data_IF_096784890749
#
_entry.id   IF_096784890749
#
_cell.length_a   1.000
_cell.length_b   1.000
_cell.length_c   1.000
_cell.angle_alpha   90.00
_cell.angle_beta   90.00
_cell.angle_gamma   90.00
#
_symmetry.space_group_name_H-M   'P 1'
#
loop_
_entity.id
_entity.type
_entity.pdbx_description
1 polymer ?
#
# COMPACT_ATOMS: atom_id res chain seq x y z
N UNK A 1 5.21 40.54 -16.82
CA UNK A 1 4.56 39.91 -17.63
C UNK A 1 5.34 37.80 -17.22
N UNK A 2 5.80 37.45 -16.24
CA UNK A 2 6.68 36.36 -16.03
C UNK A 2 5.90 35.40 -15.22
N UNK A 3 4.68 35.77 -14.81
CA UNK A 3 3.30 35.00 -13.78
C UNK A 3 3.10 33.37 -15.09
N UNK A 4 2.98 33.27 -16.05
CA UNK A 4 2.68 32.53 -16.80
C UNK A 4 3.48 30.93 -16.54
N UNK A 5 5.09 32.07 -16.50
CA UNK A 5 5.98 30.57 -17.17
C UNK A 5 6.21 30.21 -15.54
N UNK A 6 6.05 30.93 -14.30
CA UNK A 6 6.16 30.27 -13.26
C UNK A 6 5.14 29.04 -13.20
N UNK A 7 3.71 29.46 -13.12
CA UNK A 7 2.41 28.26 -13.32
C UNK A 7 2.72 27.00 -14.10
N UNK A 8 3.11 27.01 -14.94
CA UNK A 8 3.72 26.06 -16.05
C UNK A 8 4.50 25.40 -14.97
N UNK A 9 5.94 25.85 -14.90
CA UNK A 9 7.03 25.05 -13.77
C UNK A 9 6.31 24.16 -13.03
N UNK A 10 5.19 24.87 -12.16
CA UNK A 10 5.01 24.03 -10.90
C UNK A 10 4.23 23.08 -11.20
N UNK A 11 3.65 23.15 -12.25
CA UNK A 11 2.71 21.74 -13.02
C UNK A 11 3.49 20.68 -13.61
N UNK A 12 5.09 21.05 -14.11
CA UNK A 12 5.81 19.68 -14.17
C UNK A 12 6.52 19.34 -13.36
N UNK A 13 6.36 20.40 -11.98
CA UNK A 13 7.26 19.42 -10.62
C UNK A 13 6.41 18.48 -10.14
N UNK A 14 4.68 18.94 -10.44
CA UNK A 14 3.61 17.93 -9.92
C UNK A 14 3.83 16.39 -10.81
N UNK A 15 4.10 16.09 -12.07
CA UNK A 15 4.54 15.37 -12.66
C UNK A 15 5.20 13.99 -12.64
N UNK A 16 6.43 14.50 -12.12
CA UNK A 16 7.50 13.96 -12.01
C UNK A 16 8.03 12.87 -10.94
N UNK A 17 6.79 12.88 -10.07
CA UNK A 17 7.10 12.03 -9.21
C UNK A 17 5.91 10.85 -9.08
N UNK A 18 6.73 9.07 -9.40
CA UNK A 18 5.76 8.00 -9.04
C UNK A 18 4.94 8.05 -7.85
N UNK A 19 3.68 7.77 -7.87
CA UNK A 19 3.09 7.94 -6.40
C UNK A 19 3.53 6.74 -5.89
N UNK A 20 4.29 6.52 -4.54
CA UNK A 20 4.82 5.53 -3.63
C UNK A 20 4.08 5.12 -2.44
N UNK A 21 2.66 5.28 -2.66
CA UNK A 21 1.60 5.16 -1.53
C UNK A 21 0.15 5.17 -2.23
N UNK A 22 -0.33 4.29 -2.39
CA UNK A 22 -1.63 3.98 -3.46
C UNK A 22 -2.54 3.29 -2.29
N UNK A 23 -4.28 3.63 -1.92
CA UNK A 23 -4.73 3.30 -1.41
C UNK A 23 -6.56 2.71 -2.33
N UNK A 24 -6.72 1.73 -2.41
CA UNK A 24 -8.14 1.45 -3.22
C UNK A 24 -8.99 0.54 -2.08
N UNK A 25 -10.49 1.41 -2.40
CA UNK A 25 -11.30 0.77 -1.20
C UNK A 25 -11.40 2.73 -0.07
N UNK A 26 -11.67 1.80 0.75
CA UNK A 26 -11.79 3.20 1.80
C UNK A 26 -10.53 4.08 2.29
N UNK A 27 -11.17 5.56 2.14
CA UNK A 27 -9.81 6.65 1.78
C UNK A 27 -9.91 7.25 3.54
N UNK A 28 -10.94 6.27 4.58
CA UNK A 28 -11.16 7.47 5.77
C UNK A 28 -10.25 7.87 6.74
N UNK A 29 -9.05 6.71 6.55
CA UNK A 29 -7.49 6.66 7.44
C UNK A 29 -6.55 6.67 6.84
N UNK A 30 -7.11 7.43 5.76
CA UNK A 30 -5.91 7.09 4.26
C UNK A 30 -4.18 7.99 4.94
N UNK A 31 -4.55 8.98 5.51
CA UNK A 31 -3.25 9.63 6.11
C UNK A 31 -2.64 9.34 6.97
N UNK A 32 -3.31 8.23 8.04
CA UNK A 32 -2.89 7.69 9.29
C UNK A 32 -2.30 6.64 8.95
N UNK A 33 -2.68 5.52 7.91
CA UNK A 33 -2.38 4.57 6.84
C UNK A 33 -0.81 4.94 6.59
N UNK A 34 -0.76 6.04 5.75
CA UNK A 34 0.39 6.53 5.06
C UNK A 34 1.16 6.94 6.33
N UNK A 35 1.02 7.68 7.06
CA UNK A 35 2.11 7.89 7.91
C UNK A 35 2.70 6.67 8.70
N UNK A 36 1.93 5.76 8.87
CA UNK A 36 2.44 4.42 9.64
C UNK A 36 3.34 3.78 9.19
N UNK A 37 2.83 3.93 7.77
CA UNK A 37 3.78 2.90 6.65
C UNK A 37 5.33 4.01 6.32
N UNK A 38 5.07 5.79 5.98
CA UNK A 38 5.84 5.94 6.19
C UNK A 38 6.87 6.24 7.04
N UNK A 39 6.55 5.99 8.30
CA UNK A 39 7.42 6.25 9.62
C UNK A 39 8.84 5.12 9.49
N UNK A 40 8.84 3.81 8.36
CA UNK A 40 9.42 2.54 8.08
C UNK A 40 10.52 2.59 7.08
N UNK A 41 11.48 3.36 7.65
CA UNK A 41 12.96 3.45 6.28
C UNK A 41 13.26 2.51 5.50
N UNK A 42 12.58 1.35 5.50
CA UNK A 42 13.04 0.18 4.60
C UNK A 42 11.56 0.36 3.79
N UNK A 43 10.95 0.82 4.09
CA UNK A 43 9.53 0.66 2.74
C UNK A 43 9.68 1.46 1.78
N UNK A 44 9.81 0.81 0.43
CA UNK A 44 10.12 1.91 -0.95
C UNK A 44 8.93 2.33 -1.35
N UNK A 45 7.72 1.13 -1.85
CA UNK A 45 6.37 1.68 -1.96
C UNK A 45 5.46 0.89 -1.28
N UNK A 46 4.10 1.08 -1.17
CA UNK A 46 2.97 0.39 -0.67
C UNK A 46 1.74 0.49 -1.12
N UNK A 47 0.78 -0.61 -1.56
CA UNK A 47 -0.30 -0.32 -1.43
C UNK A 47 -1.50 -1.14 -0.84
N UNK A 48 -2.34 -0.54 -0.30
CA UNK A 48 -3.24 -0.68 0.43
C UNK A 48 -4.48 -1.24 0.14
N UNK A 49 -5.15 -2.17 0.72
CA UNK A 49 -6.63 -2.45 -0.37
C UNK A 49 -7.30 -2.45 1.04
N UNK A 50 -8.49 -1.82 0.83
CA UNK A 50 -9.37 -1.41 2.53
C UNK A 50 -11.01 -1.79 2.17
N UNK A 51 -11.34 -2.67 2.25
CA UNK A 51 -12.72 -2.68 2.35
C UNK A 51 -13.60 -3.12 4.04
N UNK A 52 -14.53 -2.31 4.51
CA UNK A 52 -15.01 -2.68 5.60
C UNK A 52 -13.23 -2.83 6.75
N UNK A 53 -13.96 -4.32 7.64
CA UNK A 53 -12.95 -4.26 8.46
C UNK A 53 -11.50 -4.90 8.01
N UNK A 54 -11.57 -5.19 6.76
CA UNK A 54 -10.42 -5.98 6.04
C UNK A 54 -9.45 -4.58 5.13
N UNK A 55 -8.12 -5.06 5.97
CA UNK A 55 -7.39 -4.00 5.33
C UNK A 55 -5.86 -5.42 4.83
N UNK A 56 -5.82 -4.82 3.55
CA UNK A 56 -4.56 -5.66 3.20
C UNK A 56 -3.53 -4.14 2.72
N UNK A 57 -2.09 -5.10 3.27
CA UNK A 57 -0.87 -3.88 2.97
C UNK A 57 0.20 -4.80 2.15
N UNK A 58 0.24 -4.53 1.15
CA UNK A 58 1.07 -4.90 0.03
C UNK A 58 2.54 -3.52 0.02
N UNK A 59 3.77 -4.06 0.67
CA UNK A 59 4.24 -3.06 0.71
C UNK A 59 5.98 -3.80 -0.26
N UNK A 60 6.47 -2.84 -0.93
CA UNK A 60 8.08 -3.28 -1.62
C UNK A 60 8.95 -3.01 -0.76
N UNK A 61 9.74 -3.67 -0.28
CA UNK A 61 11.17 -2.90 0.84
C UNK A 61 12.17 -3.46 -0.29
N UNK A 62 13.24 -1.78 0.39
CA UNK A 62 13.78 -1.64 -0.30
C UNK A 62 15.41 -2.53 -0.59
N UNK A 63 15.77 -2.62 -1.64
CA UNK A 63 16.57 -3.53 -2.57
C UNK A 63 17.72 -4.37 -1.23
N UNK A 64 18.51 -2.71 -0.85
CA UNK A 64 19.62 -3.25 0.21
C UNK A 64 18.77 -4.07 1.71
N UNK A 65 17.49 -3.65 1.94
CA UNK A 65 17.12 -4.22 3.24
C UNK A 65 16.43 -5.73 2.65
N UNK A 66 15.95 -6.44 1.96
CA UNK A 66 15.58 -7.28 1.13
C UNK A 66 15.75 -8.58 1.90
N UNK A 67 16.89 -8.82 2.29
CA UNK A 67 17.75 -10.04 3.07
C UNK A 67 16.88 -9.98 4.84
N UNK A 68 16.36 -8.92 5.21
CA UNK A 68 15.47 -8.97 6.29
C UNK A 68 13.84 -9.06 5.89
N UNK A 69 13.58 -8.97 5.09
CA UNK A 69 12.10 -8.92 4.38
C UNK A 69 11.27 -9.71 5.08
N UNK A 70 11.16 -11.41 5.83
CA UNK A 70 10.70 -11.82 7.15
C UNK A 70 10.30 -11.05 7.94
N UNK A 71 11.58 -10.10 8.57
CA UNK A 71 11.31 -9.49 10.03
C UNK A 71 10.74 -8.64 9.79
N UNK A 72 11.06 -7.68 8.67
CA UNK A 72 10.14 -6.46 8.55
C UNK A 72 8.54 -6.50 8.34
N UNK A 73 8.56 -7.91 7.29
CA UNK A 73 6.90 -7.77 7.24
C UNK A 73 6.59 -8.26 8.64
N UNK A 74 6.62 -8.85 9.68
CA UNK A 74 6.18 -9.11 10.74
C UNK A 74 6.51 -7.94 11.75
N UNK A 75 7.27 -7.09 11.65
CA UNK A 75 7.16 -6.10 12.59
C UNK A 75 6.39 -4.86 12.32
N UNK A 76 6.28 -4.77 10.60
CA UNK A 76 4.90 -3.73 10.10
C UNK A 76 4.10 -4.73 10.38
N UNK A 77 3.45 -5.75 10.54
CA UNK A 77 2.17 -6.43 10.62
C UNK A 77 1.74 -6.24 11.90
N UNK A 78 2.84 -6.66 12.82
CA UNK A 78 2.78 -6.02 14.36
C UNK A 78 1.80 -4.58 14.72
N UNK A 79 2.71 -3.61 14.02
CA UNK A 79 2.71 -2.17 14.02
C UNK A 79 1.02 -1.52 13.62
N UNK A 80 0.73 -2.70 12.66
CA UNK A 80 -0.83 -2.18 12.14
C UNK A 80 -1.63 -2.97 13.10
N UNK A 81 -1.38 -4.35 13.62
CA UNK A 81 -2.53 -5.00 14.24
C UNK A 81 -2.53 -4.44 15.66
N UNK A 82 -1.47 -3.63 16.12
CA UNK A 82 -1.59 -2.97 17.10
C UNK A 82 -2.24 -1.42 17.41
N UNK A 83 -2.43 -0.87 15.93
CA UNK A 83 -3.08 0.54 15.84
C UNK A 83 -4.25 0.23 15.57
N UNK A 84 -4.91 -1.00 14.80
CA UNK A 84 -6.18 -1.67 14.41
C UNK A 84 -6.29 -2.61 14.86
N UNK A 85 -6.85 -3.00 15.98
CA UNK A 85 -7.03 -4.37 16.94
C UNK A 85 -8.36 -5.05 16.18
N UNK A 86 -9.36 -4.07 15.74
CA UNK A 86 -10.80 -4.35 15.31
C UNK A 86 -10.72 -4.67 13.76
N UNK A 87 -9.50 -4.64 13.20
CA UNK A 87 -9.61 -4.36 11.82
C UNK A 87 -8.50 -6.23 11.69
N UNK A 88 -9.06 -6.74 10.61
CA UNK A 88 -8.26 -7.92 10.05
C UNK A 88 -7.38 -7.06 9.13
N UNK A 89 -5.88 -7.16 9.33
CA UNK A 89 -4.78 -6.53 8.64
C UNK A 89 -3.83 -7.94 8.61
N UNK A 90 -3.42 -8.00 7.09
CA UNK A 90 -2.78 -8.40 6.19
C UNK A 90 -2.03 -7.51 5.63
N UNK A 91 -0.26 -7.82 6.23
CA UNK A 91 0.75 -7.47 5.73
C UNK A 91 1.56 -8.19 4.87
N UNK A 92 1.74 -8.00 3.58
CA UNK A 92 2.99 -8.65 3.20
C UNK A 92 4.20 -7.73 2.58
N UNK A 93 5.29 -8.50 2.25
CA UNK A 93 6.53 -7.84 1.84
C UNK A 93 6.87 -8.93 0.46
N UNK A 94 6.23 -9.39 0.39
CA UNK A 94 6.79 -10.61 -1.24
C UNK A 94 5.64 -9.19 -1.89
N UNK A 95 6.69 -9.55 -3.12
CA UNK A 95 6.67 -8.90 -4.56
C UNK A 95 5.67 -9.44 -5.40
N UNK A 96 5.57 -10.94 -5.38
CA UNK A 96 4.16 -10.92 -6.27
C UNK A 96 3.08 -10.74 -5.51
N UNK A 97 2.64 -10.58 -4.28
CA UNK A 97 1.37 -9.95 -3.82
C UNK A 97 1.00 -8.33 -4.08
N UNK A 98 2.46 -7.12 -3.99
CA UNK A 98 2.46 -5.98 -4.46
C UNK A 98 2.24 -5.84 -5.60
N UNK A 99 2.89 -6.67 -6.91
CA UNK A 99 2.07 -6.71 -7.86
C UNK A 99 0.74 -6.93 -8.28
N UNK A 100 0.07 -7.94 -7.80
CA UNK A 100 -0.70 -8.55 -7.74
C UNK A 100 -2.36 -7.18 -7.16
N UNK A 101 -1.14 -6.41 -5.95
CA UNK A 101 -2.57 -5.78 -5.09
C UNK A 101 -2.20 -4.64 -6.29
N UNK A 102 -1.40 -4.15 -7.46
CA UNK A 102 -1.48 -3.11 -8.21
C UNK A 102 -2.39 -3.09 -9.62
N UNK A 103 -2.57 -4.47 -9.62
CA UNK A 103 -3.46 -4.76 -11.01
C UNK A 103 -4.87 -4.46 -11.02
N UNK A 104 -5.37 -3.94 -9.58
CA UNK A 104 -7.05 -3.41 -9.75
C UNK A 104 -7.59 -2.38 -10.59
N UNK A 105 -8.56 -2.51 -11.20
CA UNK A 105 -9.11 -1.65 -12.19
C UNK A 105 -9.68 -0.81 -11.85
N UNK A 106 -10.93 0.59 -12.10
CA UNK A 106 -11.46 1.28 -11.45
C UNK A 106 -12.96 0.32 -11.55
N UNK A 107 -13.37 -0.39 -12.31
CA UNK A 107 -14.06 -1.38 -12.45
C UNK A 107 -14.42 -1.84 -10.91
N UNK A 108 -12.85 -2.42 -10.49
CA UNK A 108 -12.71 -3.35 -9.60
C UNK A 108 -12.85 -2.74 -8.26
N UNK A 109 -13.16 -1.56 -8.18
CA UNK A 109 -13.25 -0.76 -6.74
C UNK A 109 -14.53 -1.04 -6.16
N UNK A 110 -15.27 -1.26 -6.59
CA UNK A 110 -16.46 -1.71 -5.74
C UNK A 110 -16.75 -2.71 -4.85
N UNK A 111 -17.71 -2.73 -3.82
CA UNK A 111 -17.13 -3.52 -2.15
C UNK A 111 -16.90 -5.07 -2.48
N UNK A 112 -17.80 -5.51 -3.26
CA UNK A 112 -17.71 -6.85 -3.60
C UNK A 112 -15.96 -7.47 -4.03
N UNK A 113 -15.87 -6.38 -4.94
CA UNK A 113 -14.50 -7.20 -5.38
C UNK A 113 -13.45 -7.09 -5.14
N UNK A 114 -13.84 -6.03 -4.00
CA UNK A 114 -12.07 -5.42 -3.43
C UNK A 114 -12.15 -6.27 -2.34
N UNK A 115 -13.42 -7.08 -1.60
CA UNK A 115 -13.31 -8.42 -0.91
C UNK A 115 -12.84 -9.35 -1.17
N UNK A 116 -13.15 -9.78 -2.63
CA UNK A 116 -12.69 -11.07 -3.55
C UNK A 116 -11.23 -10.78 -3.26
N UNK A 117 -10.85 -9.58 -4.05
CA UNK A 117 -9.63 -9.18 -4.10
C UNK A 117 -8.46 -9.42 -2.79
N UNK A 118 -8.83 -9.19 -1.95
CA UNK A 118 -7.94 -9.15 -0.35
C UNK A 118 -8.04 -10.46 -0.61
N UNK A 119 -9.44 -11.65 -0.60
CA UNK A 119 -9.57 -13.04 0.02
C UNK A 119 -7.97 -13.63 -0.99
N UNK A 120 -8.33 -13.20 -2.46
CA UNK A 120 -7.32 -14.16 -3.01
C UNK A 120 -6.08 -13.80 -2.77
N UNK A 121 -5.43 -12.57 -2.62
CA UNK A 121 -4.18 -12.29 -2.54
C UNK A 121 -3.80 -12.59 -1.01
N UNK A 122 -4.69 -12.48 0.06
CA UNK A 122 -4.31 -13.93 1.19
C UNK A 122 -3.96 -15.10 0.92
N UNK A 123 -4.66 -15.30 -0.08
CA UNK A 123 -4.71 -16.97 -0.68
C UNK A 123 -3.25 -17.41 -0.92
N UNK A 124 -2.63 -16.51 -2.14
CA UNK A 124 -1.51 -16.29 -2.88
C UNK A 124 -0.71 -16.38 -1.91
N UNK A 125 -0.91 -15.46 -0.64
CA UNK A 125 0.28 -15.15 0.08
C UNK A 125 0.90 -16.71 1.13
N UNK A 126 -0.33 -17.25 1.11
CA UNK A 126 -0.26 -18.47 1.80
C UNK A 126 0.60 -19.56 0.85
N UNK A 127 -0.01 -19.88 -0.33
CA UNK A 127 1.01 -20.61 -1.28
C UNK A 127 2.34 -20.54 -1.55
N UNK A 128 2.90 -18.88 -1.57
CA UNK A 128 4.17 -18.51 -1.54
C UNK A 128 5.12 -18.63 0.04
N UNK A 129 4.32 -19.12 0.73
CA UNK A 129 5.17 -19.75 1.94
C UNK A 129 5.46 -21.31 2.34
#
# INVERSE_FOLDING_TARGET
MTLPLLVVLSLLNGCAEKEKFIVYGSTQNESEVETLIKEEDYVDRSTVIQYDDSMLVAVQIKPWEKWKKTKLEKKLQKKFEKKYPNKDVFVSADYKIFYEANKIKKDQMEDTKLSDKITELKELAKEET
#
